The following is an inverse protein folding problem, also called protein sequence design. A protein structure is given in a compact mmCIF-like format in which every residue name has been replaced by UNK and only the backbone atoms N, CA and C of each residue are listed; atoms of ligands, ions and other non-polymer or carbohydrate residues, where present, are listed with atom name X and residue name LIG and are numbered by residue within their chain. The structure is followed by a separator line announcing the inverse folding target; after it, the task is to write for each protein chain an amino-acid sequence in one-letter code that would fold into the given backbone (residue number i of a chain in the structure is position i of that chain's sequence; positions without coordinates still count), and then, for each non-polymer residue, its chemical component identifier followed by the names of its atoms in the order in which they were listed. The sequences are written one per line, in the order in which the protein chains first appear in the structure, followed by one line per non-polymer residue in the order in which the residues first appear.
data_IF_879072168657
#
_entry.id   IF_879072168657
#
_cell.length_a   1.000
_cell.length_b   1.000
_cell.length_c   1.000
_cell.angle_alpha   90.00
_cell.angle_beta   90.00
_cell.angle_gamma   90.00
#
_symmetry.space_group_name_H-M   'P 1'
#
loop_
_entity.id
_entity.type
_entity.pdbx_description
1 polymer ?
#
# COMPACT_ATOMS: atom_id res chain seq x y z
N UNK A 1 10.71 1.59 -28.21
CA UNK A 1 9.46 2.04 -27.69
C UNK A 1 8.70 0.75 -27.57
N UNK A 2 8.58 -0.01 -26.30
CA UNK A 2 8.03 -0.94 -26.43
C UNK A 2 6.35 -0.62 -26.55
N UNK A 3 6.21 -1.35 -27.64
CA UNK A 3 4.59 -1.03 -27.81
C UNK A 3 3.89 -2.23 -26.80
N UNK A 4 2.64 -1.49 -26.24
CA UNK A 4 1.94 -2.65 -25.55
C UNK A 4 1.16 -3.37 -26.72
N UNK A 5 1.77 -4.33 -26.58
CA UNK A 5 0.96 -5.26 -27.54
C UNK A 5 -0.67 -5.81 -27.07
N UNK A 6 -2.08 -4.99 -28.01
CA UNK A 6 -2.94 -5.15 -27.74
C UNK A 6 -3.86 -6.38 -27.35
N UNK A 7 -3.04 -7.67 -28.01
CA UNK A 7 -3.71 -8.84 -27.99
C UNK A 7 -3.19 -9.38 -26.25
N UNK A 8 -1.83 -8.93 -26.13
CA UNK A 8 -1.18 -9.50 -25.07
C UNK A 8 -1.76 -8.55 -23.74
N UNK A 9 -2.20 -7.69 -24.15
CA UNK A 9 -2.83 -6.37 -22.89
C UNK A 9 -4.02 -6.56 -23.10
N UNK A 10 -5.05 -7.21 -23.90
CA UNK A 10 -6.35 -7.92 -23.44
C UNK A 10 -6.29 -9.53 -22.88
N UNK A 11 -5.45 -10.36 -23.34
CA UNK A 11 -5.85 -11.37 -22.99
C UNK A 11 -4.61 -11.41 -21.04
N UNK A 12 -4.24 -11.04 -20.70
CA UNK A 12 -4.03 -10.53 -19.69
C UNK A 12 -4.11 -9.88 -19.07
N UNK A 13 -5.52 -8.53 -19.23
CA UNK A 13 -6.29 -8.39 -18.31
C UNK A 13 -7.40 -9.01 -18.55
N UNK A 14 -8.40 -9.59 -19.17
CA UNK A 14 -9.37 -10.93 -19.09
C UNK A 14 -9.04 -11.77 -18.19
N UNK A 15 -8.10 -11.94 -17.72
CA UNK A 15 -7.70 -12.94 -16.27
C UNK A 15 -7.85 -12.81 -14.96
N UNK A 16 -7.73 -11.02 -15.06
CA UNK A 16 -7.67 -10.57 -13.83
C UNK A 16 -8.95 -11.09 -12.68
N UNK A 17 -9.98 -11.13 -13.36
CA UNK A 17 -11.14 -10.99 -12.26
C UNK A 17 -11.17 -13.09 -11.87
N UNK A 18 -10.55 -13.69 -12.28
CA UNK A 18 -10.30 -14.86 -12.06
C UNK A 18 -8.90 -14.69 -10.34
N UNK A 19 -8.26 -13.91 -10.57
CA UNK A 19 -7.04 -13.74 -9.74
C UNK A 19 -7.37 -13.75 -8.26
N UNK A 20 -6.78 -14.02 -7.85
CA UNK A 20 -7.23 -13.97 -5.74
C UNK A 20 -6.04 -13.59 -4.99
N UNK A 21 -6.22 -12.28 -4.32
CA UNK A 21 -4.73 -11.78 -3.85
C UNK A 21 -5.01 -11.88 -2.14
N UNK A 22 -3.64 -11.88 -1.79
CA UNK A 22 -3.65 -11.86 -0.41
C UNK A 22 -3.28 -10.26 0.31
N UNK A 23 -3.78 -9.67 1.00
CA UNK A 23 -3.63 -8.22 0.94
C UNK A 23 -3.36 -8.43 2.85
N UNK A 24 -1.68 -8.27 2.87
CA UNK A 24 -1.27 -8.39 4.23
C UNK A 24 -1.16 -6.64 4.73
N UNK A 25 -1.21 -5.67 5.66
CA UNK A 25 -0.90 -4.82 6.31
C UNK A 25 -1.96 -3.71 7.09
N UNK A 26 -1.26 -2.72 7.01
CA UNK A 26 -1.82 -1.27 7.92
C UNK A 26 -2.90 -1.05 7.37
N UNK A 27 -4.47 -1.26 7.53
CA UNK A 27 -5.37 -0.48 6.81
C UNK A 27 -6.03 0.73 8.10
N UNK A 28 -6.11 1.61 7.16
CA UNK A 28 -6.09 3.19 7.39
C UNK A 28 -7.66 3.33 7.13
N UNK A 29 -8.61 4.29 8.05
CA UNK A 29 -9.67 4.94 7.33
C UNK A 29 -8.85 6.39 7.36
N UNK A 30 -9.02 6.87 6.03
CA UNK A 30 -8.88 8.23 5.36
C UNK A 30 -10.27 9.09 5.78
N UNK A 31 -10.52 9.98 6.83
CA UNK A 31 -11.82 11.41 6.49
C UNK A 31 -11.28 12.18 5.88
N UNK A 32 -12.54 13.05 6.25
CA UNK A 32 -12.35 14.07 5.05
C UNK A 32 -13.75 15.25 5.11
N UNK A 33 -13.52 16.05 6.45
CA UNK A 33 -14.30 17.08 7.29
C UNK A 33 -14.04 18.54 6.24
N UNK A 34 -14.86 18.86 5.13
CA UNK A 34 -14.77 19.75 3.98
C UNK A 34 -15.96 20.67 4.59
N UNK A 35 -15.30 21.85 4.76
CA UNK A 35 -16.32 23.11 5.21
C UNK A 35 -15.42 23.88 5.01
N UNK A 36 -15.77 25.58 5.25
CA UNK A 36 -15.63 26.80 5.62
C UNK A 36 -15.14 27.23 6.64
N UNK A 37 -14.24 28.01 6.29
CA UNK A 37 -13.80 29.35 7.20
C UNK A 37 -14.46 30.71 6.92
N UNK A 38 -14.85 31.27 8.00
CA UNK A 38 -15.92 32.24 8.27
C UNK A 38 -14.86 33.68 9.08
N UNK A 39 -14.42 32.83 10.03
CA UNK A 39 -13.83 33.63 11.05
C UNK A 39 -12.54 32.75 11.69
N UNK A 40 -12.07 33.72 12.90
CA UNK A 40 -10.61 32.87 13.76
C UNK A 40 -11.33 32.85 14.83
N UNK A 41 -10.96 32.18 15.73
CA UNK A 41 -11.29 31.99 16.96
C UNK A 41 -11.03 33.01 17.78
N UNK A 42 -11.99 33.11 19.04
CA UNK A 42 -12.01 34.65 19.91
C UNK A 42 -10.95 33.95 21.11
N UNK A 43 -10.52 32.85 20.83
CA UNK A 43 -10.09 32.01 22.16
C UNK A 43 -8.32 31.81 22.20
N UNK A 44 -8.19 31.59 20.60
CA UNK A 44 -6.92 31.77 19.86
C UNK A 44 -6.84 31.58 18.38
N UNK A 45 -5.62 31.96 17.99
CA UNK A 45 -5.50 32.65 16.60
C UNK A 45 -5.58 31.18 15.39
N UNK A 46 -6.61 30.80 15.46
CA UNK A 46 -7.11 29.34 14.21
C UNK A 46 -8.08 29.73 14.25
N UNK A 47 -8.28 29.00 12.67
CA UNK A 47 -9.67 29.06 11.56
C UNK A 47 -10.65 28.32 12.69
N UNK A 48 -12.15 28.95 12.92
CA UNK A 48 -12.57 28.18 12.86
C UNK A 48 -13.31 27.41 11.50
N UNK A 49 -13.52 25.71 11.58
CA UNK A 49 -13.78 25.32 10.21
C UNK A 49 -15.41 24.70 10.54
N UNK A 50 -16.55 25.34 9.76
CA UNK A 50 -17.79 24.47 9.52
C UNK A 50 -17.98 23.45 8.77
N UNK A 51 -17.56 22.67 9.10
CA UNK A 51 -17.81 21.05 8.89
C UNK A 51 -19.37 21.24 7.88
N UNK A 52 -19.13 21.15 6.00
CA UNK A 52 -20.33 20.80 6.18
C UNK A 52 -20.93 19.39 5.00
N UNK A 53 -19.56 18.85 4.97
CA UNK A 53 -19.61 17.22 4.49
C UNK A 53 -18.22 16.64 5.37
N UNK A 54 -19.14 15.34 5.29
CA UNK A 54 -17.67 14.36 5.71
C UNK A 54 -17.66 13.11 4.50
N UNK A 55 -16.65 12.58 4.69
CA UNK A 55 -16.05 11.33 4.14
C UNK A 55 -15.16 10.66 4.43
N UNK A 56 -15.68 9.87 4.44
CA UNK A 56 -14.95 8.51 5.22
C UNK A 56 -14.34 7.40 4.02
N UNK A 57 -13.16 6.67 3.41
CA UNK A 57 -12.93 6.09 2.58
C UNK A 57 -11.53 5.11 2.79
N UNK A 58 -11.23 3.90 3.00
CA UNK A 58 -9.69 3.13 2.49
C UNK A 58 -8.94 3.92 2.24
N UNK A 59 -7.75 4.23 3.42
CA UNK A 59 -6.51 4.41 2.83
C UNK A 59 -5.47 2.93 3.60
N UNK A 60 -4.12 3.27 3.43
CA UNK A 60 -3.26 1.97 3.27
C UNK A 60 -3.28 1.35 3.00
N UNK A 61 -3.30 -0.12 3.72
CA UNK A 61 -3.17 -1.40 2.83
C UNK A 61 -4.90 -1.35 1.86
N UNK A 62 -6.18 -0.56 3.01
CA UNK A 62 -7.23 -0.83 2.34
C UNK A 62 -6.97 0.26 0.43
N UNK A 63 -6.39 1.12 0.63
CA UNK A 63 -6.18 1.67 -0.96
C UNK A 63 -5.92 0.69 -1.99
N UNK A 64 -4.61 -0.62 -1.27
CA UNK A 64 -4.36 -1.60 -2.50
C UNK A 64 -5.92 -2.36 -2.89
N UNK A 65 -6.92 -2.99 -1.61
CA UNK A 65 -7.89 -3.37 -2.07
C UNK A 65 -8.75 -2.89 -2.77
N UNK A 66 -9.05 -1.45 -2.95
CA UNK A 66 -9.79 -0.58 -3.76
C UNK A 66 -9.17 -0.29 -5.68
N UNK A 67 -7.75 -0.66 -5.51
CA UNK A 67 -7.72 -0.45 -6.68
C UNK A 67 -7.77 -2.01 -7.34
N UNK A 68 -7.42 -3.24 -6.11
CA UNK A 68 -7.60 -4.74 -7.19
C UNK A 68 -8.80 -4.99 -7.45
N UNK A 69 -9.63 -4.22 -6.51
CA UNK A 69 -11.23 -4.55 -6.71
C UNK A 69 -11.71 -3.36 -8.25
N UNK A 70 -11.13 -2.05 -8.24
CA UNK A 70 -11.47 -1.82 -9.76
C UNK A 70 -11.11 -2.25 -10.96
N UNK A 71 -10.20 -3.41 -10.77
CA UNK A 71 -9.72 -4.44 -11.78
C UNK A 71 -10.12 -5.50 -11.62
N UNK A 72 -11.29 -5.40 -11.28
CA UNK A 72 -12.04 -7.03 -10.52
C UNK A 72 -11.39 -7.85 -10.35
N UNK A 73 -10.12 -7.95 -10.05
CA UNK A 73 -9.56 -8.78 -8.57
C UNK A 73 -10.28 -9.10 -7.44
N UNK A 74 -10.46 -10.03 -7.16
CA UNK A 74 -10.92 -10.42 -5.60
C UNK A 74 -9.70 -10.55 -4.75
N UNK A 75 -9.72 -9.92 -3.71
CA UNK A 75 -8.88 -9.63 -2.76
C UNK A 75 -9.33 -10.90 -1.25
N UNK A 76 -8.53 -10.92 -0.57
CA UNK A 76 -8.39 -11.50 1.14
C UNK A 76 -7.49 -10.90 1.66
N UNK A 77 -8.52 -9.94 2.92
CA UNK A 77 -7.62 -8.81 3.83
C UNK A 77 -7.24 -9.75 5.11
N UNK A 78 -6.11 -9.48 5.13
CA UNK A 78 -5.58 -10.03 6.45
C UNK A 78 -4.76 -8.33 7.07
N UNK A 79 -5.39 -8.25 8.30
CA UNK A 79 -4.68 -7.35 9.41
C UNK A 79 -4.83 -7.04 10.67
N UNK A 80 -4.98 -5.42 10.87
CA UNK A 80 -5.70 -5.52 12.86
C UNK A 80 -6.57 -4.24 13.00
N UNK A 81 -6.91 -4.18 13.43
CA UNK A 81 -8.34 -2.93 13.30
C UNK A 81 -8.29 -2.76 15.15
N UNK A 82 -8.54 -1.69 15.71
CA UNK A 82 -8.94 -1.57 16.79
C UNK A 82 -10.52 -2.32 17.29
N UNK A 83 -10.84 -2.76 18.48
CA UNK A 83 -11.95 -2.40 19.07
C UNK A 83 -13.16 -1.59 19.13
N UNK A 84 -13.36 -0.97 18.46
CA UNK A 84 -14.13 0.35 18.40
C UNK A 84 -14.76 0.84 16.82
N UNK A 85 -15.92 1.59 17.12
CA UNK A 85 -17.03 1.86 16.07
C UNK A 85 -15.85 2.82 14.66
N UNK A 86 -15.25 2.65 14.87
CA UNK A 86 -13.79 3.28 13.72
C UNK A 86 -13.55 1.77 12.51
N UNK A 87 -13.55 0.72 13.35
CA UNK A 87 -12.73 -0.67 13.29
C UNK A 87 -14.46 -1.18 12.23
N UNK A 88 -15.55 -0.96 12.88
CA UNK A 88 -16.68 -1.14 11.65
C UNK A 88 -17.05 -0.54 10.65
N UNK A 89 -16.70 0.53 10.86
CA UNK A 89 -16.87 1.52 9.29
C UNK A 89 -15.88 1.22 8.39
N UNK A 90 -14.28 0.63 8.82
CA UNK A 90 -13.30 0.06 8.07
C UNK A 90 -14.32 -1.16 7.05
N UNK A 91 -14.57 -2.67 7.92
CA UNK A 91 -14.98 -3.23 7.36
C UNK A 91 -16.13 -3.14 6.87
N UNK A 92 -16.94 -2.28 6.83
CA UNK A 92 -18.39 -1.97 5.84
C UNK A 92 -17.63 -1.02 4.51
N UNK A 93 -16.55 -1.13 4.98
CA UNK A 93 -16.38 -0.32 3.52
C UNK A 93 -15.67 -1.42 2.78
N UNK A 94 -14.72 -2.28 3.16
CA UNK A 94 -13.71 -3.05 2.76
C UNK A 94 -14.81 -4.33 2.00
N UNK A 95 -16.27 -4.63 2.96
CA UNK A 95 -17.40 -5.62 2.30
C UNK A 95 -17.82 -4.77 1.05
N UNK A 96 -17.81 -3.61 0.86
CA UNK A 96 -18.25 -2.40 -0.28
C UNK A 96 -17.35 -2.64 -1.78
N UNK A 97 -16.15 -3.09 -1.36
CA UNK A 97 -15.32 -3.71 -2.15
C UNK A 97 -15.08 -4.82 -3.09
N UNK A 98 -14.50 -5.22 -3.81
CA UNK A 98 -14.24 -6.77 -4.15
C UNK A 98 -13.65 -7.94 -3.32
N UNK A 99 -14.04 -7.89 -2.12
CA UNK A 99 -13.10 -8.74 -0.89
C UNK A 99 -14.05 -10.37 -0.79
N UNK A 100 -13.08 -11.31 -0.71
CA UNK A 100 -13.77 -12.57 -0.10
C UNK A 100 -14.16 -12.36 1.44
N UNK A 101 -15.54 -11.87 1.76
CA UNK A 101 -15.94 -11.68 2.89
C UNK A 101 -15.56 -12.46 4.04
N UNK A 102 -15.77 -13.85 3.65
CA UNK A 102 -15.98 -15.01 4.65
C UNK A 102 -14.40 -15.26 5.09
N UNK A 103 -13.36 -14.99 3.97
CA UNK A 103 -12.04 -15.46 4.47
C UNK A 103 -11.39 -13.78 4.90
N UNK A 104 -11.55 -12.98 5.03
CA UNK A 104 -11.03 -11.68 5.76
C UNK A 104 -10.66 -12.23 7.27
N UNK A 105 -9.86 -11.51 7.65
CA UNK A 105 -9.26 -12.12 8.78
C UNK A 105 -8.70 -9.96 9.74
N UNK A 106 -9.44 -9.94 10.80
CA UNK A 106 -8.91 -9.00 11.26
C UNK A 106 -8.26 -9.37 13.05
N UNK A 107 -7.25 -9.09 13.80
CA UNK A 107 -6.62 -9.09 14.95
C UNK A 107 -7.47 -7.73 15.15
N UNK A 108 -7.93 -7.96 16.51
CA UNK A 108 -9.39 -7.09 17.00
C UNK A 108 -8.32 -6.53 18.31
N UNK A 109 -7.89 -5.46 18.21
CA UNK A 109 -6.70 -5.08 19.69
C UNK A 109 -7.92 -3.99 20.66
N UNK A 110 -8.11 -4.45 21.54
CA UNK A 110 -8.08 -3.39 22.57
C UNK A 110 -7.20 -2.65 23.51
N UNK A 111 -5.94 -2.36 22.45
CA UNK A 111 -4.63 -1.56 22.96
C UNK A 111 -4.46 -0.38 22.19
N UNK A 112 -4.65 -0.59 20.68
CA UNK A 112 -4.35 -0.01 19.95
C UNK A 112 -6.48 0.99 19.23
N UNK A 113 -6.24 1.88 19.21
CA UNK A 113 -7.36 2.54 18.34
C UNK A 113 -7.43 1.64 16.53
N UNK A 114 -8.38 1.51 15.79
CA UNK A 114 -8.79 1.67 14.82
C UNK A 114 -7.76 3.22 13.75
N UNK A 115 -6.67 2.65 13.27
CA UNK A 115 -5.87 3.81 12.29
C UNK A 115 -6.69 4.75 11.50
N UNK A 116 -6.85 5.88 11.59
CA UNK A 116 -7.81 7.29 10.97
C UNK A 116 -6.85 8.25 11.21
N UNK A 117 -6.79 8.85 9.90
CA UNK A 117 -6.43 10.27 9.74
C UNK A 117 -7.35 10.88 8.99
N UNK A 118 -7.93 12.12 10.01
CA UNK A 118 -8.72 13.20 9.11
C UNK A 118 -8.27 14.62 8.60
N UNK A 119 -8.57 14.38 7.45
CA UNK A 119 -8.21 15.62 6.93
C UNK A 119 -9.19 16.93 7.12
N UNK A 120 -8.71 18.10 7.57
CA UNK A 120 -9.65 19.17 7.74
C UNK A 120 -9.37 20.15 6.63
N UNK A 121 -10.26 20.56 5.77
CA UNK A 121 -10.11 21.03 4.46
C UNK A 121 -11.28 21.95 4.29
N UNK A 122 -10.72 23.21 4.05
CA UNK A 122 -11.72 24.52 4.15
C UNK A 122 -11.06 25.26 2.80
N UNK A 123 -12.40 25.39 1.97
CA UNK A 123 -12.40 25.80 0.75
C UNK A 123 -11.11 24.35 -0.35
N UNK A 124 -10.13 25.34 -0.91
CA UNK A 124 -9.12 24.37 -1.66
C UNK A 124 -8.08 24.19 -0.94
N UNK A 125 -7.91 24.60 0.16
CA UNK A 125 -6.75 24.13 1.52
C UNK A 125 -7.13 22.95 2.41
N UNK A 126 -6.03 22.68 2.96
CA UNK A 126 -5.89 21.48 3.81
C UNK A 126 -5.33 22.25 5.24
N UNK A 127 -6.26 23.19 6.17
CA UNK A 127 -6.42 23.39 7.42
C UNK A 127 -5.62 22.74 8.24
N UNK A 128 -5.60 21.34 8.58
CA UNK A 128 -5.06 20.28 9.52
C UNK A 128 -5.24 19.18 9.29
N UNK A 129 -4.14 18.50 9.52
CA UNK A 129 -5.06 16.47 10.09
C UNK A 129 -4.89 16.22 11.88
N UNK A 130 -5.30 15.32 11.83
CA UNK A 130 -5.83 14.59 12.93
C UNK A 130 -5.47 13.41 12.83
N UNK A 131 -4.23 12.97 13.43
CA UNK A 131 -4.19 11.25 13.19
C UNK A 131 -4.33 10.69 14.88
N UNK A 132 -5.45 9.72 14.72
CA UNK A 132 -5.45 8.62 15.86
C UNK A 132 -5.16 7.59 15.55
N UNK A 133 -4.19 7.52 15.77
CA UNK A 133 -3.05 6.01 16.26
C UNK A 133 -2.19 5.79 17.10
N UNK A 134 -1.62 4.47 17.06
CA UNK A 134 -0.81 3.99 17.98
C UNK A 134 0.26 3.02 17.56
N UNK A 135 1.28 3.34 17.62
CA UNK A 135 2.66 2.77 17.17
C UNK A 135 3.08 1.16 17.97
N UNK A 136 2.35 0.67 18.00
CA UNK A 136 2.42 -0.64 19.09
C UNK A 136 2.45 -1.60 18.19
N UNK A 137 3.92 -2.63 18.14
CA UNK A 137 3.62 -3.59 17.34
C UNK A 137 2.40 -4.66 18.13
N UNK A 138 1.74 -5.72 16.68
CA UNK A 138 1.10 -6.63 17.23
C UNK A 138 1.70 -7.65 18.10
N UNK A 139 1.49 -8.70 19.22
CA UNK A 139 1.59 -9.35 20.43
C UNK A 139 2.10 -10.76 19.98
N UNK A 140 3.19 -11.25 20.44
CA UNK A 140 3.46 -12.57 19.80
C UNK A 140 2.57 -13.54 19.15
N UNK A 141 1.32 -13.77 20.43
CA UNK A 141 0.24 -14.61 20.49
C UNK A 141 -0.61 -13.74 19.22
N UNK A 142 -1.04 -12.63 18.68
CA UNK A 142 -1.14 -11.71 17.63
C UNK A 142 -0.76 -12.11 15.79
N UNK A 143 0.72 -12.54 16.25
CA UNK A 143 1.38 -12.92 14.97
C UNK A 143 1.01 -14.40 14.51
N UNK A 144 0.85 -15.08 15.80
CA UNK A 144 0.72 -16.49 16.09
C UNK A 144 -0.78 -16.43 14.87
N UNK A 145 -1.77 -16.00 15.35
CA UNK A 145 -2.89 -15.75 14.75
C UNK A 145 -3.00 -15.49 12.95
N UNK A 146 -2.56 -14.22 13.49
CA UNK A 146 -2.08 -13.82 11.85
C UNK A 146 -1.37 -14.76 10.68
N UNK A 147 -0.30 -15.28 11.22
CA UNK A 147 -0.28 -16.12 10.79
C UNK A 147 -0.58 -17.78 10.34
N UNK A 148 -1.43 -18.12 11.32
CA UNK A 148 -2.65 -18.96 10.97
C UNK A 148 -3.51 -18.55 10.00
N UNK A 149 -4.06 -17.74 10.08
CA UNK A 149 -4.87 -17.35 9.02
C UNK A 149 -4.32 -17.14 7.87
N UNK A 150 -2.95 -16.64 7.26
CA UNK A 150 -2.36 -16.58 6.50
C UNK A 150 -2.37 -17.85 5.83
N UNK A 151 -1.61 -18.80 6.53
CA UNK A 151 -1.53 -20.26 6.03
C UNK A 151 -3.20 -20.81 5.29
N UNK A 152 -3.88 -20.98 5.97
CA UNK A 152 -5.10 -21.19 5.90
C UNK A 152 -5.96 -20.66 4.10
N UNK A 153 -5.11 -19.52 3.88
CA UNK A 153 -5.65 -18.27 2.73
C UNK A 153 -4.35 -19.06 1.55
N UNK A 154 -3.48 -19.27 1.76
CA UNK A 154 -2.69 -19.01 0.74
C UNK A 154 -2.29 -19.88 -0.23
N UNK A 155 -2.77 -20.87 -0.23
CA UNK A 155 -2.84 -21.93 -1.23
C UNK A 155 -3.85 -21.63 -1.88
N UNK A 156 -5.20 -21.58 -2.26
CA UNK A 156 -6.17 -20.34 -3.00
C UNK A 156 -5.54 -18.96 -3.77
N UNK A 157 -4.30 -18.16 -3.17
CA UNK A 157 -4.34 -17.24 -3.82
C UNK A 157 -3.22 -17.28 -4.53
N UNK A 158 -3.36 -16.52 -5.74
CA UNK A 158 -2.14 -16.67 -6.56
C UNK A 158 -1.28 -15.42 -6.28
N UNK A 159 -1.57 -14.03 -5.08
CA UNK A 159 -0.45 -13.43 -5.04
C UNK A 159 -0.42 -12.77 -3.81
N UNK A 160 0.64 -12.06 -3.20
CA UNK A 160 0.77 -11.83 -1.59
C UNK A 160 0.92 -10.28 -1.72
N UNK A 161 0.50 -9.06 -1.42
CA UNK A 161 1.02 -7.87 -1.03
C UNK A 161 1.31 -7.89 0.45
N UNK A 162 2.26 -7.02 0.37
CA UNK A 162 2.49 -7.08 1.94
C UNK A 162 2.34 -5.00 2.01
N UNK A 163 1.61 -4.36 2.65
CA UNK A 163 1.27 -2.86 2.60
C UNK A 163 2.22 -2.77 3.96
N UNK A 164 2.87 -1.79 3.85
CA UNK A 164 3.69 -1.39 5.15
C UNK A 164 3.61 -0.05 5.45
N UNK A 165 2.84 0.60 6.26
CA UNK A 165 2.78 1.63 6.64
C UNK A 165 3.40 1.93 8.24
N UNK A 166 4.08 1.01 8.66
CA UNK A 166 5.00 1.21 10.11
C UNK A 166 4.05 1.66 11.17
N UNK A 167 2.96 0.64 11.09
CA UNK A 167 1.75 0.93 12.23
C UNK A 167 1.68 -0.40 13.22
N UNK A 168 2.73 -1.11 12.63
CA UNK A 168 2.69 -2.11 13.92
C UNK A 168 1.94 -3.60 13.40
N UNK A 169 1.30 -3.97 12.42
CA UNK A 169 0.57 -5.01 11.74
C UNK A 169 2.02 -5.96 11.19
N UNK A 170 2.72 -5.51 10.32
CA UNK A 170 3.45 -6.09 9.93
C UNK A 170 5.35 -6.04 10.78
N UNK A 171 4.96 -7.10 11.36
CA UNK A 171 6.54 -6.95 12.74
C UNK A 171 7.34 -7.74 11.75
N UNK A 172 9.19 -7.44 12.04
CA UNK A 172 9.86 -8.44 11.66
C UNK A 172 9.41 -9.77 11.04
N UNK A 173 8.88 -10.87 12.47
CA UNK A 173 8.87 -11.85 11.97
C UNK A 173 7.48 -12.12 11.30
N UNK A 174 6.36 -11.42 10.54
CA UNK A 174 5.59 -11.41 9.56
C UNK A 174 6.18 -11.80 8.69
N UNK A 175 6.99 -10.37 8.32
CA UNK A 175 7.36 -10.13 7.42
C UNK A 175 8.41 -11.33 6.79
N UNK A 176 9.17 -11.85 7.91
CA UNK A 176 10.05 -13.05 7.32
C UNK A 176 9.10 -14.26 7.09
N UNK A 177 8.13 -14.46 7.38
CA UNK A 177 7.47 -15.72 7.72
C UNK A 177 6.97 -15.85 6.47
N UNK A 178 5.86 -14.50 5.90
CA UNK A 178 5.06 -14.45 4.92
C UNK A 178 5.78 -14.98 3.67
N UNK A 179 7.26 -14.08 3.53
CA UNK A 179 7.76 -14.24 2.42
C UNK A 179 8.56 -15.36 2.41
N UNK A 180 9.20 -16.19 3.41
CA UNK A 180 9.55 -17.70 3.51
C UNK A 180 8.50 -18.69 2.73
N UNK A 181 7.39 -18.47 3.58
CA UNK A 181 6.12 -19.46 2.89
C UNK A 181 6.03 -18.98 1.39
N UNK A 182 5.91 -17.48 0.84
CA UNK A 182 5.40 -17.57 -0.34
C UNK A 182 6.58 -18.21 -1.74
N UNK A 183 7.86 -17.76 -1.03
CA UNK A 183 8.97 -18.72 -2.09
C UNK A 183 8.88 -20.41 -1.70
N UNK A 184 8.63 -20.71 -0.77
CA UNK A 184 8.28 -22.37 -0.84
C UNK A 184 7.81 -22.29 -1.77
N UNK A 185 5.98 -21.65 -1.84
CA UNK A 185 4.87 -22.56 -2.46
C UNK A 185 5.11 -21.31 -3.56
N UNK A 186 6.14 -20.89 -4.30
CA UNK A 186 5.81 -20.55 -5.65
C UNK A 186 4.89 -19.08 -5.75
N UNK A 187 4.80 -18.18 -4.66
CA UNK A 187 3.58 -17.68 -5.12
C UNK A 187 4.10 -15.91 -5.32
N UNK A 188 3.96 -15.39 -6.14
CA UNK A 188 4.02 -13.93 -6.39
C UNK A 188 4.04 -13.24 -4.63
N UNK A 189 5.06 -12.41 -4.41
CA UNK A 189 4.99 -11.06 -3.01
C UNK A 189 5.47 -10.09 -3.56
N UNK A 190 4.77 -9.01 -3.83
CA UNK A 190 4.59 -7.74 -3.84
C UNK A 190 4.58 -7.39 -2.49
N UNK A 191 5.48 -6.06 -2.12
CA UNK A 191 6.00 -5.18 -1.28
C UNK A 191 5.42 -4.10 -1.19
N UNK A 192 4.88 -3.15 -1.19
CA UNK A 192 4.71 -1.74 -0.94
C UNK A 192 5.64 -1.15 0.38
N UNK A 193 7.05 -0.84 0.61
CA UNK A 193 8.08 -0.86 1.97
C UNK A 193 8.14 0.63 2.57
N UNK A 194 7.98 0.70 3.81
CA UNK A 194 8.59 1.69 4.32
C UNK A 194 10.20 1.55 4.60
N UNK A 195 10.62 2.86 4.61
CA UNK A 195 12.44 2.80 5.08
C UNK A 195 12.65 1.82 6.36
N UNK A 196 11.43 2.16 7.47
CA UNK A 196 12.37 1.08 8.51
C UNK A 196 12.64 0.05 8.18
N UNK A 197 11.30 -0.76 7.70
CA UNK A 197 11.49 -2.48 6.97
C UNK A 197 12.24 -2.63 5.92
N UNK A 198 12.58 -1.76 5.49
CA UNK A 198 12.76 -1.72 3.99
C UNK A 198 13.94 -3.03 3.66
N UNK A 199 14.81 -3.39 4.65
CA UNK A 199 15.98 -4.69 4.66
C UNK A 199 15.36 -5.77 5.61
N UNK A 200 14.31 -5.72 5.46
CA UNK A 200 13.07 -7.29 6.08
C UNK A 200 12.98 -7.67 5.14
N UNK A 201 12.51 -7.50 3.77
CA UNK A 201 11.88 -8.23 2.55
C UNK A 201 12.91 -8.87 1.87
N UNK A 202 13.36 -9.94 2.22
CA UNK A 202 14.26 -10.36 1.78
C UNK A 202 13.81 -11.32 0.69
N UNK A 203 14.23 -11.77 -0.56
CA UNK A 203 13.40 -13.24 -1.40
C UNK A 203 12.29 -12.38 -1.95
N UNK A 204 11.61 -11.01 -1.69
CA UNK A 204 10.20 -11.12 -2.53
C UNK A 204 10.55 -10.93 -3.46
N UNK A 205 9.55 -11.13 -4.24
CA UNK A 205 9.24 -11.09 -5.93
C UNK A 205 9.15 -9.68 -6.32
N UNK A 206 9.24 -8.93 -5.96
CA UNK A 206 8.86 -7.40 -6.19
C UNK A 206 8.74 -6.65 -5.25
N UNK A 207 9.72 -5.30 -5.00
CA UNK A 207 9.56 -4.09 -3.92
C UNK A 207 9.03 -3.10 -4.84
N UNK A 208 8.86 -2.13 -4.01
CA UNK A 208 8.12 -0.79 -5.15
C UNK A 208 8.08 0.43 -4.29
N UNK A 209 9.29 0.83 -4.14
CA UNK A 209 9.74 2.03 -3.42
C UNK A 209 9.32 3.06 -4.36
N UNK A 210 9.12 4.26 -3.43
CA UNK A 210 9.67 5.68 -4.57
C UNK A 210 10.97 5.95 -4.36
N UNK A 211 12.11 6.61 -5.34
CA UNK A 211 13.07 7.29 -5.44
C UNK A 211 13.55 8.06 -3.99
N UNK A 212 12.45 8.53 -2.90
CA UNK A 212 13.46 8.80 -1.82
C UNK A 212 13.11 7.91 -1.20
N UNK A 213 12.36 6.90 -0.59
CA UNK A 213 12.59 5.55 0.41
C UNK A 213 13.67 4.83 0.01
N UNK A 214 13.70 4.40 -1.76
CA UNK A 214 14.85 3.64 -2.23
C UNK A 214 16.34 4.62 -1.64
N UNK A 215 16.23 6.14 -1.96
CA UNK A 215 17.60 6.78 -1.87
C UNK A 215 17.66 6.65 0.18
N UNK A 216 16.66 7.24 0.88
CA UNK A 216 16.81 6.95 2.07
C UNK A 216 17.04 5.64 2.73
N UNK A 217 16.97 4.29 2.44
CA UNK A 217 17.36 2.59 2.55
C UNK A 217 18.72 2.65 2.07
N UNK A 218 19.01 3.59 1.17
CA UNK A 218 20.66 3.11 0.94
C UNK A 218 21.36 4.27 1.46
N UNK A 219 21.01 5.33 2.37
CA UNK A 219 21.95 6.34 2.86
C UNK A 219 22.12 7.50 1.62
N UNK A 220 21.68 7.43 0.67
CA UNK A 220 21.92 8.68 -0.22
C UNK A 220 21.24 9.16 -0.82
N UNK A 221 20.63 10.37 -1.39
CA UNK A 221 20.04 10.91 -2.50
C UNK A 221 19.82 10.14 -4.38
N UNK A 222 19.02 10.04 -4.67
CA UNK A 222 18.74 9.78 -5.70
C UNK A 222 17.78 10.92 -6.72
N UNK A 223 19.14 11.97 -7.37
CA UNK A 223 18.86 13.16 -8.35
C UNK A 223 18.68 12.91 -9.53
N UNK A 224 19.79 12.11 -10.12
CA UNK A 224 19.10 11.59 -11.56
C UNK A 224 19.12 9.88 -11.92
N UNK A 225 19.26 9.90 -13.18
CA UNK A 225 18.90 8.47 -13.66
C UNK A 225 19.70 7.43 -13.12
N UNK A 226 20.50 7.86 -13.96
CA UNK A 226 22.21 6.82 -13.30
C UNK A 226 22.26 6.53 -12.06
N UNK A 227 21.57 7.49 -11.22
CA UNK A 227 21.83 6.96 -9.43
C UNK A 227 20.56 6.02 -9.53
N UNK A 228 19.61 6.35 -10.08
CA UNK A 228 18.16 5.54 -9.81
C UNK A 228 18.82 3.87 -10.25
N UNK A 229 19.36 4.04 -11.11
CA UNK A 229 19.39 2.82 -11.91
C UNK A 229 20.61 2.08 -10.97
N UNK A 230 21.66 2.85 -10.26
CA UNK A 230 22.45 2.20 -9.42
C UNK A 230 22.31 1.83 -8.32
N UNK A 231 21.26 2.26 -7.67
CA UNK A 231 20.60 2.24 -6.87
C UNK A 231 19.33 0.94 -7.05
N UNK A 232 18.80 0.73 -7.88
CA UNK A 232 18.26 -0.26 -8.06
C UNK A 232 18.88 -1.29 -7.98
N UNK A 233 19.93 -1.98 -8.49
CA UNK A 233 21.33 -2.96 -8.81
C UNK A 233 21.49 -3.06 -7.32
N UNK A 234 22.02 -2.42 -6.53
CA UNK A 234 22.36 -2.28 -5.38
C UNK A 234 21.70 -2.83 -4.07
N UNK A 235 20.16 -2.24 -4.41
CA UNK A 235 19.01 -2.64 -3.52
C UNK A 235 18.58 -4.04 -3.37
N UNK A 236 18.43 -4.67 -5.41
CA UNK A 236 18.42 -5.97 -5.81
C UNK A 236 19.20 -6.88 -5.22
N UNK A 237 20.49 -6.78 -5.51
CA UNK A 237 21.34 -7.64 -4.75
C UNK A 237 21.01 -7.85 -3.38
N UNK A 238 21.45 -6.42 -2.39
CA UNK A 238 20.89 -6.70 -0.96
C UNK A 238 19.81 -7.09 -0.54
N UNK A 239 18.55 -7.45 -0.84
CA UNK A 239 17.43 -8.15 -0.52
C UNK A 239 17.20 -9.44 -1.13
N UNK A 240 17.71 -9.72 -2.45
CA UNK A 240 18.16 -11.04 -2.88
C UNK A 240 16.65 -10.69 -4.44
N UNK A 241 16.48 -9.59 -4.15
CA UNK A 241 14.65 -9.37 -5.07
C UNK A 241 15.03 -8.96 -6.54
N UNK A 242 13.95 -10.18 -6.98
CA UNK A 242 14.39 -10.49 -8.54
C UNK A 242 13.92 -9.41 -9.38
N UNK A 243 13.12 -8.61 -8.43
CA UNK A 243 12.34 -7.43 -9.43
C UNK A 243 12.50 -6.42 -8.71
N UNK A 244 12.98 -4.92 -8.99
CA UNK A 244 12.49 -3.84 -8.19
C UNK A 244 11.85 -2.70 -9.22
N UNK A 245 10.77 -1.98 -8.99
CA UNK A 245 10.50 -1.33 -9.23
C UNK A 245 10.03 0.27 -8.32
N UNK A 246 10.97 1.22 -8.68
CA UNK A 246 10.88 2.24 -7.72
C UNK A 246 10.68 3.51 -9.30
N UNK A 247 9.35 3.79 -8.24
CA UNK A 247 8.45 4.97 -8.80
C UNK A 247 9.18 6.35 -8.69
N UNK A 248 8.75 7.36 -9.51
CA UNK A 248 9.79 8.78 -9.68
C UNK A 248 8.96 9.90 -10.31
N UNK A 249 7.95 9.46 -9.30
CA UNK A 249 6.56 11.23 -10.14
C UNK A 249 6.75 11.42 -11.34
N UNK A 250 7.05 12.69 -11.70
CA UNK A 250 6.92 12.92 -12.79
C UNK A 250 7.59 12.19 -14.16
N UNK A 251 8.47 11.43 -13.77
CA UNK A 251 9.41 10.99 -14.52
C UNK A 251 9.27 9.42 -14.99
N UNK A 252 7.93 8.72 -14.26
CA UNK A 252 7.46 7.75 -14.31
C UNK A 252 7.71 6.79 -13.37
N UNK A 253 8.10 5.85 -13.96
CA UNK A 253 9.00 4.39 -12.76
C UNK A 253 10.27 3.94 -13.60
N UNK A 254 10.75 2.93 -12.76
CA UNK A 254 11.94 2.15 -13.17
C UNK A 254 11.94 0.67 -12.95
N UNK A 255 11.79 -0.15 -13.69
CA UNK A 255 11.83 -1.60 -13.10
C UNK A 255 13.28 -2.03 -13.66
N UNK A 256 13.70 -2.47 -12.71
CA UNK A 256 15.42 -3.58 -12.92
C UNK A 256 14.70 -5.26 -13.10
N UNK A 257 15.34 -5.69 -13.62
CA UNK A 257 15.15 -7.19 -13.85
C UNK A 257 16.65 -7.92 -13.15
N UNK A 258 16.48 -8.08 -11.88
CA UNK A 258 17.98 -9.13 -11.79
C UNK A 258 18.39 -9.84 -12.57
N UNK A 259 17.95 -10.57 -13.10
CA UNK A 259 18.17 -12.15 -14.03
C UNK A 259 18.02 -11.98 -15.30
N UNK A 260 18.36 -10.16 -15.64
CA UNK A 260 18.74 -9.79 -16.88
C UNK A 260 20.01 -8.95 -16.80
N UNK A 261 19.82 -8.15 -16.09
CA UNK A 261 20.66 -7.12 -15.25
C UNK A 261 20.05 -5.91 -16.38
N UNK A 262 19.02 -5.60 -16.66
CA UNK A 262 18.13 -5.14 -17.20
C UNK A 262 16.97 -4.05 -16.66
N UNK A 263 17.23 -2.87 -17.12
CA UNK A 263 15.99 -1.64 -16.71
C UNK A 263 15.38 -1.29 -17.37
N UNK A 264 14.08 -0.98 -17.06
CA UNK A 264 12.92 -0.87 -17.98
C UNK A 264 12.24 0.75 -17.61
N UNK A 265 12.55 1.53 -18.21
CA UNK A 265 11.46 2.72 -18.29
C UNK A 265 10.35 3.19 -18.55
N UNK A 266 9.71 2.91 -17.58
CA UNK A 266 7.80 3.16 -18.14
C UNK A 266 7.45 4.54 -17.61
N UNK A 267 7.44 5.77 -18.90
CA UNK A 267 7.27 7.24 -18.71
C UNK A 267 6.26 7.26 -18.13
N UNK A 268 5.81 8.88 -16.79
CA UNK A 268 4.20 8.63 -17.00
C UNK A 268 3.47 9.00 -18.34
N UNK A 269 2.29 8.91 -18.09
CA UNK A 269 1.19 9.08 -18.91
C UNK A 269 -0.12 10.19 -18.34
N UNK A 270 0.87 11.37 -17.82
CA UNK A 270 -0.30 12.21 -17.46
C UNK A 270 -0.78 12.83 -18.93
N UNK A 271 -2.08 12.84 -19.10
CA UNK A 271 -3.04 13.92 -19.48
C UNK A 271 -3.14 15.07 -18.58
N UNK A 272 -3.05 16.17 -19.12
CA UNK A 272 -3.50 17.43 -18.16
C UNK A 272 -5.19 17.22 -17.75
N UNK A 273 -5.20 17.65 -16.38
CA UNK A 273 -6.39 17.22 -15.72
C UNK A 273 -7.08 16.93 -14.53
N UNK A 274 -6.36 16.05 -14.18
CA UNK A 274 -6.55 14.71 -12.77
C UNK A 274 -5.83 15.46 -11.52
N UNK A 275 -6.60 16.28 -11.03
CA UNK A 275 -6.30 16.41 -9.45
C UNK A 275 -6.10 15.85 -8.67
N UNK A 276 -5.01 14.59 -8.10
CA UNK A 276 -4.36 14.24 -7.14
C UNK A 276 -3.46 13.54 -7.92
N UNK A 277 -2.10 13.87 -8.18
CA UNK A 277 -0.99 13.47 -8.40
C UNK A 277 -0.61 12.07 -7.26
N UNK A 278 -0.82 12.31 -6.07
CA UNK A 278 -1.01 10.89 -5.33
C UNK A 278 -1.48 9.69 -5.32
N UNK A 279 -2.76 10.01 -5.68
CA UNK A 279 -3.86 9.08 -5.78
C UNK A 279 -3.75 8.42 -6.83
N UNK A 280 -3.27 8.83 -8.29
CA UNK A 280 -2.58 8.06 -9.10
C UNK A 280 -1.90 6.72 -9.22
N UNK A 281 -0.63 7.89 -8.20
CA UNK A 281 0.71 6.79 -8.03
C UNK A 281 0.25 5.71 -7.08
N UNK A 282 -0.14 5.71 -6.00
CA UNK A 282 -1.27 4.71 -5.61
C UNK A 282 -1.86 3.99 -6.28
N UNK A 283 -2.83 4.52 -7.14
CA UNK A 283 -3.47 3.32 -7.88
C UNK A 283 -2.20 2.23 -8.83
N UNK A 284 -1.11 3.15 -9.00
CA UNK A 284 0.09 2.41 -10.03
C UNK A 284 0.80 1.59 -9.48
N UNK A 285 1.20 1.40 -8.51
CA UNK A 285 2.30 0.85 -7.24
C UNK A 285 1.89 -0.64 -6.99
N UNK A 286 0.51 -1.33 -7.66
CA UNK A 286 0.45 -3.10 -6.83
C UNK A 286 0.25 -3.05 -8.39
N UNK A 287 -0.74 -2.19 -9.16
CA UNK A 287 -1.84 -2.61 -10.92
C UNK A 287 -0.58 -3.21 -11.89
N UNK A 288 0.62 -3.06 -11.64
CA UNK A 288 1.61 -3.51 -12.72
C UNK A 288 2.82 -4.65 -12.27
N UNK A 289 2.08 -5.00 -10.43
CA UNK A 289 3.20 -6.30 -10.46
C UNK A 289 1.95 -7.54 -10.77
N UNK A 290 0.71 -7.48 -10.89
CA UNK A 290 -0.55 -8.51 -11.34
C UNK A 290 -1.04 -9.15 -12.54
#
# INVERSE_FOLDING_TARGET
MYYLDRNRFQSSTANLKNLKIIVIGDFILDEYLIGEVNRISPEAPVPVVWVRKEKITLGGAGNVVKNLSSLGVQSIVLGRAGKDEKAKSLIGLLEKENTDIGRNFFIRSEDVPTILKTRVIAGHQQVCRIDKEELKPISKKEEDELLQAFLERIDSANAVVLSDYDKGTLTPRIIQEVSRICVEKKKIVTVDPQVSHFFLYQGVSILTPNHHEAGKAIGRKLENDSEVLKAAEEISEKLSCPSLMITRGEKGMSLYLAAKKEIFHIPTMMKSGFSSRATMYIRFRISFVI
#
